data_IF_239158963003
#
_entry.id   IF_239158963003
#
_cell.length_a   1.000
_cell.length_b   1.000
_cell.length_c   1.000
_cell.angle_alpha   90.00
_cell.angle_beta   90.00
_cell.angle_gamma   90.00
#
_symmetry.space_group_name_H-M   'P 1'
#
loop_
_entity.id
_entity.type
_entity.pdbx_description
1 polymer ?
#
# COMPACT_ATOMS: atom_id res chain seq x y z
N UNK A 1 -47.89 46.62 18.12
CA UNK A 1 -48.37 45.80 18.85
C UNK A 1 -47.58 44.64 18.16
N UNK A 2 -46.27 44.19 17.85
CA UNK A 2 -45.77 42.94 17.75
C UNK A 2 -43.98 42.55 18.56
N UNK A 3 -44.17 42.35 19.41
CA UNK A 3 -42.81 41.90 20.38
C UNK A 3 -41.64 41.36 19.44
N UNK A 4 -40.45 41.34 19.62
CA UNK A 4 -39.31 41.20 20.54
C UNK A 4 -39.60 39.75 20.98
N UNK A 5 -38.57 38.84 20.85
CA UNK A 5 -37.49 38.07 21.70
C UNK A 5 -36.28 37.87 20.91
N UNK A 6 -35.38 37.77 21.90
CA UNK A 6 -33.90 38.16 21.53
C UNK A 6 -33.35 36.73 21.10
N UNK A 7 -31.73 36.55 21.27
CA UNK A 7 -30.43 35.67 21.14
C UNK A 7 -29.92 35.38 22.53
N UNK A 8 -29.82 34.33 22.59
CA UNK A 8 -29.49 33.43 23.73
C UNK A 8 -27.52 32.57 23.05
N UNK A 9 -26.48 33.14 24.04
CA UNK A 9 -25.40 32.61 23.78
C UNK A 9 -25.20 31.75 24.99
N UNK A 10 -24.89 30.43 25.01
CA UNK A 10 -24.37 29.76 25.90
C UNK A 10 -23.91 28.76 25.34
N UNK A 11 -22.27 28.94 26.45
CA UNK A 11 -21.04 28.72 26.76
C UNK A 11 -20.25 27.22 26.14
N UNK A 12 -19.96 26.56 26.31
CA UNK A 12 -19.05 25.05 26.25
C UNK A 12 -17.54 25.75 26.56
N UNK A 13 -17.40 24.56 28.03
CA UNK A 13 -15.92 24.61 28.68
C UNK A 13 -15.04 24.08 27.71
N UNK A 14 -13.11 24.71 28.02
CA UNK A 14 -12.34 23.76 26.91
C UNK A 14 -11.71 22.36 28.26
N UNK A 15 -11.90 21.51 27.20
CA UNK A 15 -11.20 19.93 27.56
C UNK A 15 -9.55 20.17 27.88
N UNK A 16 -8.91 20.28 29.17
CA UNK A 16 -7.67 19.73 29.81
C UNK A 16 -7.09 19.10 29.02
N UNK A 17 -5.67 19.74 28.79
CA UNK A 17 -4.66 19.54 28.10
C UNK A 17 -3.81 18.33 29.20
N UNK A 18 -3.16 17.41 28.75
CA UNK A 18 -2.06 16.85 29.35
C UNK A 18 -1.03 16.37 28.79
N UNK A 19 -0.21 16.92 29.07
CA UNK A 19 1.31 16.40 29.35
C UNK A 19 1.50 14.98 28.76
N UNK A 20 2.92 15.41 27.79
CA UNK A 20 4.21 14.07 27.85
C UNK A 20 5.32 14.63 27.62
N UNK A 21 5.74 14.18 28.36
CA UNK A 21 7.14 14.67 28.62
C UNK A 21 8.54 13.66 27.97
N UNK A 22 9.30 14.29 27.29
CA UNK A 22 10.34 14.13 27.27
C UNK A 22 11.50 12.40 27.33
N UNK A 23 11.90 11.51 26.41
CA UNK A 23 13.05 10.96 27.27
C UNK A 23 14.06 10.96 25.41
N UNK A 24 14.94 11.20 25.26
CA UNK A 24 16.03 11.19 24.73
C UNK A 24 17.08 9.95 24.91
N UNK A 25 16.78 9.11 24.45
CA UNK A 25 18.43 8.27 24.51
C UNK A 25 19.13 7.47 23.51
N UNK A 26 19.97 8.52 23.07
CA UNK A 26 20.75 7.84 22.00
C UNK A 26 22.16 6.94 22.40
N UNK A 27 22.20 5.73 22.07
CA UNK A 27 23.59 5.23 22.55
C UNK A 27 24.06 5.10 20.78
N UNK A 28 25.62 5.26 20.95
CA UNK A 28 26.37 5.11 19.39
C UNK A 28 28.06 4.35 20.18
N UNK A 29 28.44 3.45 19.03
CA UNK A 29 29.94 3.18 19.04
C UNK A 29 30.00 2.03 18.44
N UNK A 30 30.73 1.89 17.16
CA UNK A 30 32.07 2.26 16.96
C UNK A 30 32.48 1.58 15.58
N UNK A 31 32.92 2.39 14.57
CA UNK A 31 33.85 1.46 13.35
C UNK A 31 34.89 2.64 13.14
N UNK A 32 36.55 1.96 13.70
CA UNK A 32 37.35 2.37 13.23
C UNK A 32 37.72 1.69 12.53
N UNK A 33 38.40 2.42 10.65
CA UNK A 33 39.20 1.75 10.03
C UNK A 33 39.96 3.34 9.75
N UNK A 34 41.17 2.41 10.18
CA UNK A 34 42.99 2.99 10.02
C UNK A 34 42.53 3.30 8.35
N UNK A 35 43.61 4.42 8.49
CA UNK A 35 44.41 4.68 7.02
C UNK A 35 45.56 4.01 7.07
N UNK A 36 45.82 3.47 5.37
CA UNK A 36 47.25 3.15 5.46
C UNK A 36 48.03 3.85 3.77
N UNK A 37 48.84 3.82 3.97
CA UNK A 37 50.01 4.43 2.82
C UNK A 37 49.30 4.67 1.80
N UNK A 38 49.68 5.64 0.41
CA UNK A 38 50.06 5.93 -1.05
C UNK A 38 51.50 5.46 -0.88
N UNK A 39 52.18 4.45 -1.97
CA UNK A 39 53.58 5.01 -2.37
C UNK A 39 53.10 4.55 -4.34
N UNK A 40 53.38 5.58 -4.42
CA UNK A 40 54.15 6.48 -5.11
C UNK A 40 54.90 5.42 -6.51
N UNK A 41 55.29 4.91 -7.71
CA UNK A 41 55.97 4.63 -8.05
C UNK A 41 56.02 5.71 -9.46
N UNK A 42 57.15 6.34 -9.25
CA UNK A 42 57.42 7.07 -10.50
C UNK A 42 57.89 6.30 -11.89
N UNK A 43 58.01 6.61 -13.26
CA UNK A 43 58.85 5.92 -14.29
C UNK A 43 59.14 7.23 -14.92
N UNK A 44 60.83 7.34 -14.21
CA UNK A 44 61.98 7.86 -15.68
C UNK A 44 61.19 8.33 -16.77
N UNK A 45 61.88 9.79 -17.24
CA UNK A 45 62.21 10.72 -18.30
C UNK A 45 62.72 10.11 -19.09
N UNK A 46 62.35 10.20 -20.61
CA UNK A 46 62.87 10.11 -21.69
C UNK A 46 63.46 11.19 -22.78
N UNK A 47 64.12 12.21 -23.20
CA UNK A 47 64.07 12.93 -24.05
C UNK A 47 63.82 13.00 -25.50
N UNK A 48 62.76 13.30 -25.81
CA UNK A 48 62.86 13.38 -27.80
C UNK A 48 62.52 15.00 -27.67
N UNK A 49 63.95 15.36 -28.50
CA UNK A 49 64.09 16.59 -29.12
C UNK A 49 63.46 16.48 -30.48
N UNK A 50 62.57 17.50 -30.85
CA UNK A 50 61.64 17.23 -31.92
C UNK A 50 61.33 18.90 -32.19
N UNK A 51 62.29 20.04 -33.49
CA UNK A 51 62.32 20.83 -34.14
C UNK A 51 60.80 21.83 -33.98
N UNK A 52 61.55 23.19 -33.75
CA UNK A 52 60.39 24.30 -33.58
C UNK A 52 59.62 24.20 -35.13
N UNK A 53 58.35 23.70 -34.73
CA UNK A 53 57.11 23.95 -36.09
C UNK A 53 56.61 25.14 -34.96
N UNK A 54 56.46 26.20 -36.15
CA UNK A 54 55.56 27.79 -35.81
C UNK A 54 54.47 27.43 -35.67
N UNK A 55 53.67 27.50 -34.80
CA UNK A 55 52.15 27.65 -34.54
C UNK A 55 51.76 28.71 -35.20
N UNK A 56 51.24 28.52 -36.39
CA UNK A 56 50.23 29.32 -36.91
C UNK A 56 49.18 29.74 -35.91
N UNK A 57 48.84 31.01 -35.65
CA UNK A 57 47.75 31.93 -34.55
C UNK A 57 46.18 31.05 -35.16
N UNK A 58 46.21 30.08 -34.63
CA UNK A 58 44.27 29.80 -34.61
C UNK A 58 43.83 29.85 -33.07
N UNK A 59 43.41 31.69 -33.53
CA UNK A 59 42.39 31.53 -32.35
C UNK A 59 41.33 31.05 -32.04
N UNK A 60 41.87 29.84 -30.97
CA UNK A 60 41.36 28.87 -30.24
C UNK A 60 40.37 29.73 -29.64
N UNK A 61 39.20 29.68 -29.93
CA UNK A 61 37.77 31.04 -28.81
C UNK A 61 37.39 29.65 -27.89
N UNK A 62 37.96 29.05 -26.94
CA UNK A 62 37.56 28.22 -25.97
C UNK A 62 36.46 29.51 -25.33
N UNK A 63 35.32 28.59 -25.48
CA UNK A 63 34.40 28.72 -25.15
C UNK A 63 34.20 28.80 -23.32
N UNK A 64 35.10 28.12 -22.82
CA UNK A 64 34.65 27.51 -21.49
C UNK A 64 35.54 28.70 -20.80
N UNK A 65 34.58 29.17 -19.26
CA UNK A 65 35.51 30.50 -18.70
C UNK A 65 36.88 29.60 -17.93
N UNK A 66 37.69 31.08 -18.56
CA UNK A 66 39.22 30.97 -17.63
C UNK A 66 38.77 31.24 -16.30
N UNK A 67 39.14 30.71 -15.63
CA UNK A 67 39.69 30.43 -14.23
C UNK A 67 40.11 32.01 -13.90
N UNK A 68 39.68 32.62 -13.39
CA UNK A 68 40.52 33.78 -12.10
C UNK A 68 41.03 33.71 -11.14
N UNK A 69 42.13 34.27 -10.81
CA UNK A 69 42.84 34.50 -9.79
C UNK A 69 41.89 34.78 -8.78
N UNK A 70 42.14 34.62 -7.28
CA UNK A 70 41.21 35.37 -6.08
C UNK A 70 41.55 37.00 -6.53
N UNK A 71 43.24 37.64 -6.20
CA UNK A 71 43.89 38.92 -6.46
C UNK A 71 42.61 39.64 -7.49
N UNK A 72 42.76 38.72 -9.22
CA UNK A 72 41.89 39.66 -9.84
C UNK A 72 40.15 39.96 -10.13
N UNK A 73 39.62 38.96 -9.01
CA UNK A 73 38.24 39.22 -8.48
C UNK A 73 38.18 40.28 -7.31
N UNK A 74 39.12 40.44 -6.80
CA UNK A 74 39.35 41.35 -5.54
C UNK A 74 39.78 42.77 -6.60
N UNK A 75 39.88 42.87 -7.51
CA UNK A 75 40.87 43.92 -7.81
C UNK A 75 39.81 44.35 -9.19
N UNK A 76 38.61 43.97 -9.68
CA UNK A 76 37.69 43.49 -10.62
C UNK A 76 36.71 44.55 -10.67
N UNK A 77 36.59 45.43 -11.62
CA UNK A 77 35.19 46.77 -11.25
C UNK A 77 34.15 45.31 -11.66
N UNK A 78 32.83 46.33 -11.15
CA UNK A 78 31.60 45.93 -10.79
C UNK A 78 30.99 45.78 -12.57
N UNK A 79 31.65 46.47 -13.08
CA UNK A 79 31.10 46.05 -14.63
C UNK A 79 31.54 44.84 -15.50
N UNK A 80 33.15 45.06 -15.12
CA UNK A 80 33.77 43.43 -15.35
C UNK A 80 33.37 42.32 -14.59
N UNK A 81 32.92 42.34 -13.51
CA UNK A 81 32.27 41.44 -12.53
C UNK A 81 31.16 40.93 -13.33
N UNK A 82 30.16 41.92 -13.70
CA UNK A 82 28.70 41.47 -14.22
C UNK A 82 28.68 40.93 -15.51
N UNK A 83 30.08 41.80 -16.50
CA UNK A 83 30.10 40.73 -17.85
C UNK A 83 30.55 39.88 -17.56
N UNK A 84 31.72 39.15 -16.40
CA UNK A 84 32.18 37.84 -16.37
C UNK A 84 30.83 37.19 -16.25
N UNK A 85 29.67 37.44 -15.17
CA UNK A 85 29.08 36.65 -14.38
C UNK A 85 27.86 36.21 -15.66
N UNK A 86 27.53 37.25 -16.84
CA UNK A 86 26.71 37.23 -17.81
C UNK A 86 27.60 36.02 -19.30
N UNK A 87 28.71 35.79 -18.81
CA UNK A 87 29.40 35.41 -19.91
C UNK A 87 29.20 33.74 -19.45
N UNK A 88 29.12 33.34 -17.52
CA UNK A 88 29.05 32.40 -17.04
C UNK A 88 27.91 31.68 -16.99
N UNK A 89 26.68 32.46 -17.06
CA UNK A 89 25.37 32.34 -16.86
C UNK A 89 25.17 31.53 -18.51
N UNK A 90 25.62 32.47 -19.70
CA UNK A 90 25.17 32.44 -20.84
C UNK A 90 25.64 30.51 -20.86
N UNK A 91 26.94 30.72 -21.09
CA UNK A 91 27.60 29.25 -20.84
C UNK A 91 26.98 27.84 -20.44
N UNK A 92 26.56 28.26 -19.11
CA UNK A 92 25.86 27.36 -18.11
C UNK A 92 24.31 27.23 -19.05
N UNK A 93 23.68 28.12 -19.26
CA UNK A 93 22.13 28.25 -20.49
C UNK A 93 22.80 27.12 -21.22
N UNK A 94 23.59 26.97 -22.45
CA UNK A 94 23.55 26.39 -23.03
C UNK A 94 24.13 25.40 -22.74
N UNK A 95 24.66 24.77 -21.97
CA UNK A 95 25.01 23.68 -21.29
C UNK A 95 24.45 23.00 -21.13
N UNK A 96 23.13 23.56 -20.37
CA UNK A 96 21.77 22.89 -20.01
C UNK A 96 20.95 22.38 -20.68
N UNK A 97 20.71 23.62 -22.29
CA UNK A 97 20.08 23.30 -23.10
C UNK A 97 19.95 21.99 -23.95
N UNK A 98 21.76 21.85 -23.90
CA UNK A 98 22.52 20.38 -24.99
C UNK A 98 22.62 19.33 -23.81
N UNK A 99 21.75 19.26 -22.75
CA UNK A 99 21.95 17.90 -21.95
C UNK A 99 21.37 16.60 -22.35
N UNK A 100 21.11 15.79 -22.04
CA UNK A 100 20.84 14.69 -22.36
C UNK A 100 19.97 14.28 -21.30
N UNK A 101 18.94 13.29 -21.43
CA UNK A 101 18.49 12.70 -20.56
C UNK A 101 19.01 12.06 -19.18
N UNK A 102 20.26 11.38 -19.54
CA UNK A 102 21.12 10.72 -18.46
C UNK A 102 22.13 11.56 -17.42
N UNK A 103 22.61 12.83 -18.73
CA UNK A 103 23.26 13.52 -17.91
C UNK A 103 21.88 14.22 -16.44
N UNK A 104 21.27 14.80 -17.37
CA UNK A 104 20.13 15.54 -16.50
C UNK A 104 19.83 14.67 -15.57
N UNK A 105 19.25 13.67 -14.77
CA UNK A 105 19.23 12.87 -14.04
C UNK A 105 20.17 12.89 -13.58
N UNK A 106 21.10 12.50 -13.78
CA UNK A 106 22.52 12.63 -13.23
C UNK A 106 22.81 13.78 -12.26
N UNK A 107 22.99 14.78 -12.82
CA UNK A 107 22.56 16.31 -12.25
C UNK A 107 21.72 16.42 -11.07
N UNK A 108 20.37 16.33 -11.53
CA UNK A 108 19.30 16.43 -10.65
C UNK A 108 19.63 15.44 -9.35
N UNK A 109 20.28 13.98 -9.20
CA UNK A 109 20.45 13.32 -8.46
C UNK A 109 21.18 13.51 -7.74
N UNK A 110 22.55 13.96 -8.11
CA UNK A 110 23.29 14.50 -7.48
C UNK A 110 23.24 16.11 -6.58
N UNK A 111 22.17 16.83 -7.27
CA UNK A 111 21.41 17.90 -5.98
C UNK A 111 20.61 17.58 -5.21
N UNK A 112 19.77 16.66 -5.44
CA UNK A 112 19.06 15.94 -4.63
C UNK A 112 19.61 15.28 -3.30
N UNK A 113 21.11 14.59 -3.73
CA UNK A 113 21.60 14.01 -2.58
C UNK A 113 22.22 15.40 -1.81
N UNK A 114 22.89 16.12 -2.16
CA UNK A 114 23.76 17.52 -1.68
C UNK A 114 22.63 18.16 -0.70
N UNK A 115 21.12 18.53 -1.55
CA UNK A 115 20.21 18.57 -0.34
C UNK A 115 20.02 18.07 0.32
N UNK A 116 19.37 16.77 0.14
CA UNK A 116 19.49 15.78 1.50
C UNK A 116 19.94 16.33 2.42
N UNK A 117 21.78 16.26 2.23
CA UNK A 117 22.97 15.96 3.05
C UNK A 117 22.88 17.59 4.10
N UNK A 118 22.64 18.64 3.28
CA UNK A 118 22.28 19.73 3.75
C UNK A 118 21.10 20.70 4.49
N UNK A 119 20.10 19.85 4.15
CA UNK A 119 19.09 19.60 5.31
C UNK A 119 18.89 18.87 6.20
N UNK A 120 20.03 17.60 6.25
CA UNK A 120 20.32 16.88 7.68
C UNK A 120 21.17 17.60 8.89
N UNK A 121 22.16 18.07 8.08
CA UNK A 121 23.04 19.56 8.75
C UNK A 121 22.50 20.81 9.52
N UNK A 122 21.01 21.20 9.05
CA UNK A 122 20.42 22.45 9.31
C UNK A 122 20.40 22.60 10.81
N UNK A 123 20.48 23.62 10.91
CA UNK A 123 20.60 24.14 12.98
C UNK A 123 18.81 24.49 12.71
N UNK A 124 18.66 24.27 14.14
CA UNK A 124 17.24 24.95 14.26
C UNK A 124 16.81 26.09 13.59
N UNK A 125 17.53 26.98 14.01
CA UNK A 125 17.73 28.65 13.55
C UNK A 125 17.23 28.81 11.98
N UNK A 126 18.43 27.90 11.43
CA UNK A 126 18.71 28.21 9.61
C UNK A 126 17.61 27.14 9.21
N UNK A 127 16.56 26.09 10.06
CA UNK A 127 15.27 25.35 9.63
C UNK A 127 14.30 26.51 9.59
N UNK A 128 14.12 27.13 10.50
CA UNK A 128 13.30 27.92 11.22
C UNK A 128 13.27 28.91 9.93
N UNK A 129 14.39 29.53 9.83
CA UNK A 129 14.85 30.08 8.97
C UNK A 129 14.06 30.47 6.84
N UNK A 130 14.24 29.01 7.19
CA UNK A 130 14.09 27.95 5.74
C UNK A 130 12.97 27.86 5.67
N UNK A 131 11.97 27.80 6.55
CA UNK A 131 10.87 27.23 7.07
C UNK A 131 9.67 28.51 6.14
N UNK A 132 10.25 29.81 7.30
CA UNK A 132 9.62 31.04 7.20
C UNK A 132 9.80 31.57 5.81
N UNK A 133 10.67 31.51 5.17
CA UNK A 133 10.81 32.27 3.93
C UNK A 133 10.16 31.62 2.62
N UNK A 134 10.10 29.97 3.20
CA UNK A 134 8.60 29.05 2.25
C UNK A 134 8.08 29.23 2.32
N UNK A 135 7.25 29.71 3.92
CA UNK A 135 5.89 30.17 3.56
C UNK A 135 5.65 31.92 3.76
N UNK A 136 6.24 33.01 3.44
CA UNK A 136 6.26 34.00 2.63
C UNK A 136 5.84 33.82 1.29
N UNK A 137 7.07 33.33 0.21
CA UNK A 137 6.85 33.28 -0.83
C UNK A 137 5.79 32.45 -0.58
N UNK A 138 4.80 31.40 -0.37
CA UNK A 138 3.94 30.58 -0.55
C UNK A 138 2.72 31.97 -0.43
N UNK A 139 2.72 32.57 0.17
CA UNK A 139 1.54 33.56 0.60
C UNK A 139 1.83 34.64 -0.55
N UNK A 140 2.76 35.09 -0.74
CA UNK A 140 3.34 36.48 -2.00
C UNK A 140 2.56 35.45 -3.27
N UNK A 141 2.74 34.64 -3.75
CA UNK A 141 2.18 33.36 -4.59
C UNK A 141 0.26 33.42 -4.56
N UNK A 142 0.29 33.50 -3.51
CA UNK A 142 -1.80 33.41 -3.33
C UNK A 142 -1.90 34.74 -3.42
N UNK A 143 -1.17 35.98 -3.27
CA UNK A 143 -1.65 37.41 -3.21
C UNK A 143 -1.51 37.46 -4.64
N UNK A 144 -0.75 37.16 -5.56
CA UNK A 144 -0.71 37.24 -7.29
C UNK A 144 -1.44 36.59 -7.93
N UNK A 145 -2.24 35.49 -7.42
CA UNK A 145 -2.68 33.93 -8.21
C UNK A 145 -3.86 34.99 -8.73
N UNK A 146 -4.01 34.80 -9.73
CA UNK A 146 -5.23 35.35 -11.00
C UNK A 146 -6.84 34.19 -9.94
N UNK A 147 -7.98 34.84 -10.46
CA UNK A 147 -9.11 34.17 -10.14
C UNK A 147 -8.77 32.47 -10.56
N UNK A 148 -8.42 32.28 -11.83
CA UNK A 148 -8.74 31.00 -12.72
C UNK A 148 -7.64 30.34 -11.68
N UNK A 149 -6.82 30.66 -11.21
CA UNK A 149 -5.53 30.02 -10.89
C UNK A 149 -6.03 29.76 -9.07
N UNK A 150 -7.26 30.58 -8.47
CA UNK A 150 -7.48 30.37 -7.08
C UNK A 150 -8.60 29.49 -7.55
N UNK A 151 -9.35 29.47 -8.19
CA UNK A 151 -10.37 28.15 -8.52
C UNK A 151 -10.23 26.84 -9.06
N UNK A 152 -8.96 26.82 -9.47
CA UNK A 152 -8.03 25.34 -9.74
C UNK A 152 -7.64 25.16 -8.73
N UNK A 153 -6.87 25.95 -7.99
CA UNK A 153 -5.87 25.34 -6.49
C UNK A 153 -7.31 24.58 -5.67
N UNK A 154 -7.94 25.20 -5.96
CA UNK A 154 -9.52 25.31 -4.71
C UNK A 154 -9.90 24.15 -4.93
N UNK A 155 -9.70 23.62 -6.28
CA UNK A 155 -10.52 22.38 -6.84
C UNK A 155 -10.21 21.51 -7.02
N UNK A 156 -8.77 21.42 -6.79
CA UNK A 156 -7.44 20.38 -6.28
C UNK A 156 -7.70 19.82 -5.14
N UNK A 157 -7.52 20.98 -4.21
CA UNK A 157 -7.75 21.03 -2.44
C UNK A 157 -9.08 20.27 -2.43
N UNK A 158 -10.17 20.58 -2.84
CA UNK A 158 -11.37 19.64 -3.06
C UNK A 158 -11.70 18.16 -3.08
N UNK A 159 -10.77 18.20 -4.27
CA UNK A 159 -11.07 16.85 -4.97
C UNK A 159 -9.45 15.90 -4.00
N UNK A 160 -9.17 16.47 -3.25
CA UNK A 160 -7.30 16.13 -2.56
C UNK A 160 -8.17 15.65 -1.29
N UNK A 161 -9.40 16.46 -0.60
CA UNK A 161 -9.32 15.95 0.49
C UNK A 161 -10.87 14.86 0.33
N UNK A 162 -11.68 14.85 -0.71
CA UNK A 162 -12.69 13.72 -1.08
C UNK A 162 -11.79 12.43 -1.39
N UNK A 163 -10.73 12.60 -2.33
CA UNK A 163 -10.07 11.33 -2.05
C UNK A 163 -9.29 10.85 -1.05
N UNK A 164 -9.04 11.51 -0.04
CA UNK A 164 -8.71 11.03 0.90
C UNK A 164 -9.17 9.85 1.78
N UNK A 165 -10.45 9.89 2.09
CA UNK A 165 -11.09 8.72 2.65
C UNK A 165 -10.61 7.56 2.02
N UNK A 166 -10.56 7.24 0.54
CA UNK A 166 -10.35 6.14 -0.32
C UNK A 166 -9.43 6.12 -0.48
N UNK A 167 -8.09 7.30 -0.09
CA UNK A 167 -6.63 6.61 -0.66
C UNK A 167 -6.54 6.29 1.17
N UNK A 168 -6.91 6.30 2.03
CA UNK A 168 -6.64 5.59 3.27
C UNK A 168 -7.31 4.39 3.67
N UNK A 169 -8.26 4.54 2.35
CA UNK A 169 -9.05 2.91 2.85
C UNK A 169 -7.96 1.83 1.91
N UNK A 170 -7.60 2.33 1.19
CA UNK A 170 -6.66 1.53 0.08
C UNK A 170 -5.18 1.75 0.82
N UNK A 171 -5.06 2.69 1.25
CA UNK A 171 -3.60 2.83 2.07
C UNK A 171 -3.47 1.43 2.92
N UNK A 172 -4.77 0.96 3.79
CA UNK A 172 -4.98 0.59 5.39
C UNK A 172 -5.35 -1.56 4.22
N UNK A 173 -5.88 -1.63 3.17
CA UNK A 173 -5.92 -2.43 2.31
C UNK A 173 -4.50 -2.98 2.24
N UNK A 174 -3.67 -2.03 1.66
CA UNK A 174 -2.19 -2.25 1.03
C UNK A 174 -1.25 -2.87 2.29
N UNK A 175 -1.54 -1.98 3.51
CA UNK A 175 -0.91 -2.41 4.65
C UNK A 175 -1.61 -3.49 5.09
N UNK A 176 -2.85 -3.99 5.32
CA UNK A 176 -3.54 -5.23 6.01
C UNK A 176 -2.82 -6.55 5.17
N UNK A 177 -2.70 -6.49 4.09
CA UNK A 177 -2.14 -7.44 2.92
C UNK A 177 -0.92 -7.84 3.36
N UNK A 178 0.05 -7.05 3.54
CA UNK A 178 1.27 -7.57 3.89
C UNK A 178 1.66 -8.40 4.80
N UNK A 179 2.20 -9.20 4.41
CA UNK A 179 2.60 -10.85 5.11
C UNK A 179 2.66 -10.63 6.45
N UNK A 180 3.78 -9.75 7.08
CA UNK A 180 4.30 -9.90 8.32
C UNK A 180 3.28 -9.09 9.04
N UNK A 181 2.14 -8.13 8.60
CA UNK A 181 0.85 -7.45 9.63
C UNK A 181 0.13 -8.89 9.43
N UNK A 182 -0.14 -9.25 8.83
CA UNK A 182 -1.43 -10.45 8.76
C UNK A 182 -0.91 -11.34 9.46
N UNK A 183 0.53 -11.81 9.79
CA UNK A 183 1.10 -12.54 10.91
C UNK A 183 0.74 -11.77 12.27
N UNK A 184 1.39 -10.45 12.63
CA UNK A 184 1.08 -9.58 13.43
C UNK A 184 -0.50 -10.08 14.08
N UNK A 185 -1.27 -9.55 13.24
CA UNK A 185 -2.92 -9.76 13.58
C UNK A 185 -3.41 -10.92 13.61
N UNK A 186 -3.07 -12.30 12.84
CA UNK A 186 -3.28 -13.38 13.51
C UNK A 186 -2.63 -14.20 14.91
N UNK A 187 -1.55 -13.45 15.23
CA UNK A 187 -0.75 -13.33 16.61
C UNK A 187 -1.76 -13.13 17.59
N UNK A 188 -1.46 -11.70 17.66
CA UNK A 188 -2.77 -11.44 18.30
C UNK A 188 -4.41 -11.50 18.37
N UNK A 189 -4.85 -12.33 17.08
CA UNK A 189 -6.36 -12.89 17.47
C UNK A 189 -6.27 -13.76 18.21
N UNK A 190 -4.96 -14.65 17.84
CA UNK A 190 -4.57 -16.27 18.48
C UNK A 190 -4.49 -15.56 20.06
N UNK A 191 -3.75 -15.15 21.08
CA UNK A 191 -3.49 -14.69 22.31
C UNK A 191 -4.44 -13.78 22.77
N UNK A 192 -5.71 -12.81 22.05
CA UNK A 192 -6.97 -12.68 22.18
C UNK A 192 -7.85 -13.97 22.72
N UNK A 193 -7.71 -15.04 21.81
CA UNK A 193 -8.65 -16.43 21.94
C UNK A 193 -8.17 -17.33 23.48
N UNK A 194 -7.05 -17.01 23.51
CA UNK A 194 -6.58 -17.75 24.92
C UNK A 194 -7.23 -16.59 26.00
N UNK A 195 -6.93 -15.58 25.97
CA UNK A 195 -6.90 -15.00 26.61
C UNK A 195 -9.07 -15.06 27.17
N UNK A 196 -9.52 -14.81 26.14
CA UNK A 196 -11.07 -15.48 26.28
C UNK A 196 -11.78 -16.66 25.70
N UNK A 197 -11.51 -17.77 26.14
CA UNK A 197 -12.07 -18.58 26.41
C UNK A 197 -13.27 -18.46 25.90
N UNK A 198 -13.84 -19.26 24.62
CA UNK A 198 -15.58 -19.32 24.61
C UNK A 198 -16.24 -18.21 23.72
N UNK A 199 -15.53 -16.85 22.99
CA UNK A 199 -15.83 -16.05 22.24
C UNK A 199 -15.55 -16.14 21.15
N UNK A 200 -15.10 -17.34 20.61
CA UNK A 200 -14.65 -18.45 18.98
C UNK A 200 -16.55 -18.25 17.97
N UNK A 201 -17.65 -18.23 19.11
CA UNK A 201 -18.41 -19.45 18.41
C UNK A 201 -19.47 -18.22 17.81
N UNK A 202 -19.22 -16.57 17.74
CA UNK A 202 -20.42 -15.74 17.25
C UNK A 202 -20.41 -16.25 15.41
N UNK A 203 -18.99 -16.31 14.96
CA UNK A 203 -19.16 -16.47 13.76
C UNK A 203 -19.41 -18.09 12.91
N UNK A 204 -19.28 -18.67 14.06
CA UNK A 204 -19.64 -20.43 13.47
C UNK A 204 -21.14 -20.00 13.89
N UNK A 205 -22.03 -19.74 14.23
CA UNK A 205 -23.11 -19.68 14.27
C UNK A 205 -23.93 -19.07 13.16
N UNK A 206 -23.46 -18.13 12.47
CA UNK A 206 -24.24 -17.86 10.98
C UNK A 206 -24.05 -18.48 9.73
N UNK A 207 -25.14 -19.56 9.36
CA UNK A 207 -25.13 -20.22 8.52
C UNK A 207 -24.94 -20.14 7.16
N UNK A 208 -24.63 -18.78 6.83
CA UNK A 208 -23.72 -17.72 5.77
C UNK A 208 -22.94 -18.09 5.51
N UNK A 209 -21.94 -17.98 6.92
CA UNK A 209 -20.72 -18.37 6.90
C UNK A 209 -20.33 -19.83 6.92
N UNK A 210 -20.83 -21.12 7.65
CA UNK A 210 -21.04 -21.97 7.15
C UNK A 210 -20.97 -22.83 5.96
N UNK A 211 -21.86 -22.04 5.43
CA UNK A 211 -22.07 -22.31 4.27
C UNK A 211 -20.63 -22.16 3.18
N UNK A 212 -20.73 -20.82 3.15
CA UNK A 212 -19.52 -20.63 2.36
C UNK A 212 -18.12 -20.92 2.18
N UNK A 213 -18.05 -21.67 4.22
CA UNK A 213 -16.71 -22.74 3.77
C UNK A 213 -16.94 -24.21 4.26
N UNK A 214 -17.91 -24.25 4.48
CA UNK A 214 -18.27 -25.98 3.53
C UNK A 214 -18.26 -26.11 1.89
N UNK A 215 -18.57 -25.17 1.49
CA UNK A 215 -18.75 -25.13 -0.12
C UNK A 215 -17.26 -24.99 -0.83
N UNK A 216 -16.38 -24.17 0.10
CA UNK A 216 -14.77 -23.93 -0.30
C UNK A 216 -14.11 -25.35 0.24
N UNK A 217 -14.66 -25.73 0.90
CA UNK A 217 -14.28 -27.36 1.45
C UNK A 217 -14.53 -28.19 0.30
N UNK A 218 -15.75 -28.41 0.18
CA UNK A 218 -16.16 -29.43 -0.78
C UNK A 218 -15.30 -29.31 -2.35
N UNK A 219 -15.49 -27.95 -2.84
CA UNK A 219 -15.27 -27.45 -4.17
C UNK A 219 -13.32 -27.16 -4.12
N UNK A 220 -13.00 -27.30 -3.29
CA UNK A 220 -11.43 -26.64 -3.37
C UNK A 220 -10.68 -27.11 -2.83
N UNK A 221 -10.87 -28.17 -1.56
CA UNK A 221 -10.09 -29.05 -1.34
C UNK A 221 -9.54 -30.44 -1.36
N UNK A 222 -9.03 -31.01 -1.58
CA UNK A 222 -8.58 -32.53 -1.27
C UNK A 222 -8.82 -33.49 -2.20
N UNK A 223 -9.92 -34.87 -1.32
CA UNK A 223 -10.26 -35.51 -2.05
C UNK A 223 -11.33 -34.96 -2.43
N UNK A 224 -12.21 -33.77 -2.06
CA UNK A 224 -13.41 -33.20 -2.15
C UNK A 224 -13.46 -32.61 -3.86
N UNK A 225 -12.13 -32.06 -4.14
CA UNK A 225 -11.89 -31.39 -5.21
C UNK A 225 -12.25 -31.93 -6.90
N UNK A 226 -11.53 -33.12 -6.34
CA UNK A 226 -12.09 -34.38 -7.30
C UNK A 226 -13.28 -34.68 -7.95
N UNK A 227 -13.83 -35.16 -6.94
CA UNK A 227 -15.54 -35.49 -6.98
C UNK A 227 -16.02 -34.01 -7.58
N UNK A 228 -15.60 -32.37 -6.83
CA UNK A 228 -16.02 -31.61 -7.06
C UNK A 228 -15.99 -30.65 -8.90
N UNK A 229 -14.77 -31.26 -9.03
CA UNK A 229 -14.22 -31.63 -10.72
C UNK A 229 -15.39 -31.78 -11.57
N UNK A 230 -16.21 -33.00 -11.67
CA UNK A 230 -17.23 -33.09 -11.64
C UNK A 230 -18.95 -32.48 -11.97
N UNK A 231 -18.62 -31.43 -11.38
CA UNK A 231 -19.83 -30.69 -10.73
C UNK A 231 -19.85 -29.81 -12.33
N UNK A 232 -21.09 -29.31 -12.81
CA UNK A 232 -21.41 -28.08 -13.81
C UNK A 232 -21.96 -27.01 -13.35
N UNK A 233 -21.84 -25.75 -13.36
CA UNK A 233 -22.82 -25.07 -12.64
C UNK A 233 -23.06 -24.16 -13.81
N UNK A 234 -25.05 -23.58 -13.93
CA UNK A 234 -25.51 -22.77 -14.80
C UNK A 234 -24.50 -21.22 -15.15
N UNK A 235 -24.10 -20.62 -14.40
CA UNK A 235 -23.56 -19.19 -14.30
C UNK A 235 -22.33 -18.69 -14.11
N UNK A 236 -21.89 -19.77 -13.27
CA UNK A 236 -20.40 -19.42 -12.97
C UNK A 236 -19.30 -20.38 -13.13
N UNK A 237 -17.98 -20.25 -12.65
CA UNK A 237 -16.80 -21.62 -12.76
C UNK A 237 -15.94 -21.10 -11.94
N UNK A 238 -15.78 -21.97 -10.57
CA UNK A 238 -14.98 -22.14 -9.45
C UNK A 238 -13.69 -21.67 -9.68
N UNK A 239 -13.07 -20.68 -9.54
CA UNK A 239 -11.58 -20.31 -10.00
C UNK A 239 -11.11 -19.99 -8.59
N UNK A 240 -9.49 -21.16 -8.71
CA UNK A 240 -8.13 -21.13 -7.44
C UNK A 240 -7.14 -20.16 -8.16
N UNK A 241 -7.07 -19.34 -7.75
CA UNK A 241 -5.25 -18.38 -7.46
C UNK A 241 -4.53 -19.15 -6.78
N UNK A 242 -3.01 -19.18 -6.87
CA UNK A 242 -2.59 -19.38 -6.20
C UNK A 242 -2.14 -18.88 -4.69
N UNK A 243 -2.32 -17.65 -4.75
CA UNK A 243 -2.71 -16.66 -3.80
C UNK A 243 -3.87 -15.93 -3.61
N UNK A 244 -3.83 -15.24 -2.84
CA UNK A 244 -5.22 -14.29 -2.36
C UNK A 244 -5.24 -13.13 -3.72
N UNK A 245 -6.45 -12.90 -4.19
CA UNK A 245 -6.34 -11.74 -5.19
C UNK A 245 -7.59 -11.21 -4.76
N UNK A 246 -7.71 -10.02 -5.17
CA UNK A 246 -8.77 -8.53 -5.01
C UNK A 246 -9.80 -8.55 -5.92
N UNK A 247 -10.79 -9.06 -5.67
CA UNK A 247 -11.97 -9.00 -6.99
C UNK A 247 -13.01 -7.85 -6.49
N UNK A 248 -13.82 -7.61 -7.78
CA UNK A 248 -15.17 -6.69 -6.92
C UNK A 248 -16.24 -7.71 -6.56
N UNK A 249 -17.01 -8.26 -5.50
CA UNK A 249 -18.01 -9.15 -5.83
C UNK A 249 -19.06 -8.49 -6.40
N UNK A 250 -20.05 -9.02 -7.35
CA UNK A 250 -21.15 -8.87 -7.84
C UNK A 250 -22.56 -8.55 -7.32
N UNK A 251 -22.51 -9.50 -6.21
CA UNK A 251 -23.53 -9.53 -5.33
C UNK A 251 -23.62 -9.01 -4.15
N UNK A 252 -22.80 -8.60 -3.68
CA UNK A 252 -22.52 -7.51 -2.12
C UNK A 252 -21.56 -6.67 -2.39
N UNK A 253 -21.33 -6.40 -4.13
CA UNK A 253 -20.69 -4.79 -4.10
C UNK A 253 -19.59 -4.26 -3.48
N UNK A 254 -18.55 -5.58 -2.24
CA UNK A 254 -17.32 -5.01 -1.73
C UNK A 254 -16.13 -5.71 -2.36
N UNK A 255 -15.67 -5.14 -2.90
CA UNK A 255 -14.12 -6.36 -2.88
C UNK A 255 -13.76 -6.95 -1.55
N UNK A 256 -13.07 -7.97 -2.14
CA UNK A 256 -12.86 -9.32 -1.35
C UNK A 256 -11.86 -9.37 -1.61
N UNK A 257 -10.27 -10.45 -0.64
CA UNK A 257 -9.38 -10.54 -1.24
C UNK A 257 -9.33 -12.01 -0.52
N UNK A 258 -9.60 -13.30 -1.77
CA UNK A 258 -10.02 -14.33 -1.51
C UNK A 258 -8.76 -15.30 -2.42
N UNK A 259 -8.61 -16.48 -2.16
CA UNK A 259 -8.29 -17.18 -2.96
C UNK A 259 -9.01 -18.12 -3.91
N UNK A 260 -10.37 -18.20 -3.53
CA UNK A 260 -11.30 -19.04 -4.16
C UNK A 260 -12.26 -17.67 -4.85
N UNK A 261 -12.56 -18.18 -6.36
CA UNK A 261 -13.67 -16.99 -6.44
C UNK A 261 -14.49 -17.99 -7.37
N UNK A 262 -15.58 -17.33 -7.89
CA UNK A 262 -16.65 -17.74 -8.88
C UNK A 262 -16.47 -16.87 -9.88
N UNK A 263 -15.82 -17.10 -11.24
CA UNK A 263 -16.43 -16.47 -12.24
C UNK A 263 -17.64 -16.76 -13.11
N UNK A 264 -18.10 -15.53 -13.34
CA UNK A 264 -19.80 -15.32 -13.86
C UNK A 264 -19.20 -16.53 -15.53
N UNK A 265 -20.00 -16.96 -16.00
CA UNK A 265 -19.73 -17.34 -17.32
C UNK A 265 -20.68 -16.10 -18.18
N UNK A 266 -19.90 -15.82 -19.47
CA UNK A 266 -20.04 -15.11 -20.56
C UNK A 266 -21.43 -15.60 -21.06
N UNK A 267 -22.60 -15.03 -21.14
CA UNK A 267 -24.03 -15.17 -21.86
C UNK A 267 -23.14 -15.61 -23.39
N UNK A 268 -23.78 -16.64 -23.93
CA UNK A 268 -23.66 -16.22 -25.56
C UNK A 268 -24.56 -14.43 -26.15
N UNK A 269 -24.20 -14.15 -26.64
CA UNK A 269 -24.47 -12.95 -27.79
C UNK A 269 -25.78 -12.18 -27.72
N UNK A 270 -26.07 -11.24 -27.46
CA UNK A 270 -26.39 -10.12 -28.00
C UNK A 270 -25.76 -8.93 -28.11
N UNK A 271 -25.75 -8.81 -29.45
CA UNK A 271 -24.43 -7.27 -29.87
C UNK A 271 -24.24 -6.42 -29.11
N UNK A 272 -23.01 -6.20 -29.46
CA UNK A 272 -21.74 -4.75 -29.64
C UNK A 272 -22.37 -3.80 -28.52
N UNK A 273 -21.28 -4.37 -27.67
CA UNK A 273 -19.96 -2.81 -27.20
C UNK A 273 -19.68 -3.21 -26.10
N UNK A 274 -18.09 -3.24 -25.80
CA UNK A 274 -17.41 -2.87 -24.62
C UNK A 274 -17.21 -3.83 -23.51
N UNK A 275 -16.02 -3.69 -23.13
CA UNK A 275 -15.63 -4.33 -21.50
C UNK A 275 -15.86 -5.73 -21.50
N UNK A 276 -15.19 -6.95 -21.80
CA UNK A 276 -15.16 -7.83 -20.91
C UNK A 276 -14.45 -8.13 -19.61
N UNK A 277 -15.18 -7.58 -18.59
CA UNK A 277 -14.91 -7.45 -17.51
C UNK A 277 -15.23 -8.77 -16.22
N UNK A 278 -13.97 -9.54 -16.04
CA UNK A 278 -14.10 -10.52 -15.95
C UNK A 278 -14.88 -10.57 -14.37
N UNK A 279 -16.20 -10.45 -14.09
CA UNK A 279 -17.33 -10.94 -13.16
C UNK A 279 -16.99 -12.07 -11.94
N UNK A 280 -16.87 -11.19 -10.96
CA UNK A 280 -16.77 -12.31 -9.79
C UNK A 280 -17.47 -12.72 -9.10
N UNK A 281 -18.08 -13.77 -8.06
CA UNK A 281 -18.81 -13.88 -7.02
C UNK A 281 -17.87 -14.49 -5.70
N UNK A 282 -18.38 -13.89 -4.55
CA UNK A 282 -17.34 -14.25 -3.55
C UNK A 282 -18.00 -15.86 -3.01
N UNK A 283 -17.26 -16.74 -2.48
CA UNK A 283 -18.01 -17.87 -2.30
C UNK A 283 -19.24 -17.57 -0.83
N UNK A 284 -19.02 -16.77 -0.06
CA UNK A 284 -20.32 -15.95 0.75
C UNK A 284 -21.45 -16.27 0.18
N UNK A 285 -21.51 -15.15 -0.91
CA UNK A 285 -22.66 -14.73 -1.93
C UNK A 285 -23.23 -15.95 -2.24
N UNK A 286 -22.33 -16.34 -3.27
CA UNK A 286 -22.84 -17.92 -3.87
C UNK A 286 -23.20 -18.92 -3.34
N UNK A 287 -22.54 -19.26 -2.09
CA UNK A 287 -23.35 -20.02 -0.80
C UNK A 287 -24.28 -20.10 -0.68
N UNK A 288 -24.95 -19.39 -0.73
CA UNK A 288 -26.02 -18.87 -0.05
C UNK A 288 -27.06 -18.47 -1.41
N UNK A 289 -26.56 -18.06 -2.35
CA UNK A 289 -28.05 -18.12 -3.42
C UNK A 289 -28.36 -19.22 -3.67
N UNK A 290 -29.13 -20.12 -3.05
CA UNK A 290 -30.01 -21.99 -3.65
C UNK A 290 -30.06 -21.66 -5.33
N UNK A 291 -30.54 -20.72 -5.90
CA UNK A 291 -30.60 -20.74 -7.33
C UNK A 291 -28.99 -20.97 -8.52
N UNK A 292 -28.30 -20.64 -7.61
CA UNK A 292 -26.95 -20.60 -8.47
C UNK A 292 -25.44 -21.86 -7.78
N UNK A 293 -25.78 -22.34 -6.33
CA UNK A 293 -24.72 -22.89 -5.53
C UNK A 293 -25.26 -24.71 -6.28
N UNK A 294 -26.56 -24.44 -6.90
CA UNK A 294 -26.79 -26.12 -6.96
C UNK A 294 -26.12 -26.56 -8.54
N UNK A 295 -25.11 -27.49 -8.11
CA UNK A 295 -24.82 -28.21 -9.06
C UNK A 295 -25.88 -28.74 -10.62
N UNK A 296 -25.75 -28.55 -11.81
CA UNK A 296 -26.89 -28.62 -12.89
C UNK A 296 -26.90 -29.86 -13.18
N UNK A 297 -25.36 -30.80 -13.09
CA UNK A 297 -25.37 -32.12 -14.18
C UNK A 297 -24.23 -32.65 -12.97
N UNK A 298 -25.12 -33.53 -11.81
CA UNK A 298 -24.05 -34.57 -11.10
C UNK A 298 -24.93 -36.21 -11.14
N UNK A 299 -24.30 -37.08 -11.25
CA UNK A 299 -24.57 -38.62 -11.67
C UNK A 299 -24.86 -39.07 -10.56
N UNK A 300 -24.40 -38.97 -9.30
CA UNK A 300 -24.63 -39.53 -8.19
C UNK A 300 -25.38 -38.50 -7.35
N UNK A 301 -25.06 -39.16 -5.30
CA UNK A 301 -25.73 -38.34 -4.71
C UNK A 301 -25.10 -37.07 -3.80
N UNK A 302 -25.93 -36.20 -4.53
CA UNK A 302 -25.39 -34.94 -4.37
C UNK A 302 -25.09 -34.49 -2.51
N UNK A 303 -24.02 -34.12 -2.03
CA UNK A 303 -24.13 -33.60 -0.85
C UNK A 303 -25.06 -32.69 0.26
N UNK A 304 -24.59 -32.92 1.50
CA UNK A 304 -26.21 -32.41 1.94
C UNK A 304 -25.90 -30.53 1.75
N UNK A 305 -24.89 -30.26 1.50
CA UNK A 305 -24.38 -28.87 1.35
C UNK A 305 -25.75 -28.63 0.58
N UNK A 306 -25.87 -29.09 -0.92
CA UNK A 306 -26.70 -29.16 -2.16
C UNK A 306 -28.05 -29.58 -2.08
N UNK A 307 -28.39 -30.33 -0.91
CA UNK A 307 -29.89 -30.68 -0.78
C UNK A 307 -30.43 -30.13 0.07
N UNK A 308 -29.83 -29.87 1.72
CA UNK A 308 -30.66 -29.24 2.82
C UNK A 308 -29.96 -27.61 2.71
N UNK A 309 -31.20 -26.58 2.84
CA UNK A 309 -31.01 -24.77 2.53
C UNK A 309 -30.48 -24.50 4.45
N UNK A 310 -30.51 -25.50 5.38
CA UNK A 310 -29.99 -25.31 6.57
C UNK A 310 -28.87 -26.14 7.34
N UNK A 311 -28.17 -26.53 6.36
CA UNK A 311 -26.98 -27.38 6.13
C UNK A 311 -25.55 -26.68 5.83
N UNK A 312 -24.63 -26.37 6.74
CA UNK A 312 -24.69 -27.60 7.81
C UNK A 312 -24.99 -27.06 8.93
N UNK A 313 -25.41 -27.88 9.79
CA UNK A 313 -26.01 -27.56 11.85
C UNK A 313 -24.75 -27.10 12.13
N UNK A 314 -25.36 -25.82 13.32
CA UNK A 314 -24.03 -25.19 14.24
C UNK A 314 -23.39 -25.70 14.78
N UNK A 315 -22.09 -26.10 14.99
CA UNK A 315 -21.28 -26.98 16.45
C UNK A 315 -21.71 -27.28 17.52
N UNK A 316 -22.39 -26.28 17.99
CA UNK A 316 -23.18 -26.88 19.36
C UNK A 316 -24.33 -27.78 19.26
N UNK A 317 -25.03 -27.93 17.83
CA UNK A 317 -26.11 -28.99 17.72
C UNK A 317 -25.16 -29.83 17.19
N UNK A 318 -24.18 -30.15 17.10
CA UNK A 318 -23.60 -31.58 16.24
C UNK A 318 -22.90 -32.17 17.80
N UNK A 319 -22.01 -31.13 18.75
CA UNK A 319 -21.73 -31.28 20.32
C UNK A 319 -22.68 -32.38 21.08
N UNK A 320 -23.70 -31.65 21.36
CA UNK A 320 -24.89 -32.25 21.89
C UNK A 320 -25.19 -33.47 21.21
N UNK A 321 -25.14 -33.71 19.40
CA UNK A 321 -25.65 -34.50 19.61
C UNK A 321 -24.84 -35.92 19.48
N UNK A 322 -23.31 -35.81 19.30
CA UNK A 322 -22.29 -36.54 19.48
C UNK A 322 -22.23 -37.25 21.10
N UNK A 323 -22.68 -36.15 22.05
CA UNK A 323 -22.21 -36.24 23.47
C UNK A 323 -23.69 -37.28 23.75
N UNK A 324 -25.01 -36.32 23.69
CA UNK A 324 -25.87 -37.46 23.97
C UNK A 324 -25.82 -39.05 23.32
N UNK A 325 -25.55 -39.49 21.82
CA UNK A 325 -25.38 -40.80 21.08
C UNK A 325 -24.40 -41.62 22.47
N UNK A 326 -23.43 -40.83 22.93
CA UNK A 326 -22.05 -41.62 23.73
C UNK A 326 -22.77 -41.79 24.73
N UNK A 327 -23.87 -41.36 25.25
CA UNK A 327 -24.18 -41.47 26.83
C UNK A 327 -25.10 -42.50 26.43
N UNK A 328 -25.77 -42.83 25.54
CA UNK A 328 -27.27 -43.47 24.96
C UNK A 328 -26.32 -44.99 25.19
N UNK A 329 -25.45 -44.45 24.27
CA UNK A 329 -23.70 -46.26 23.47
C UNK A 329 -23.90 -46.85 25.25
N UNK A 330 -23.32 -45.76 25.68
CA UNK A 330 -22.38 -46.14 27.33
C UNK A 330 -23.84 -46.65 28.15
N UNK A 331 -24.94 -46.47 27.97
CA UNK A 331 -26.10 -47.18 28.78
C UNK A 331 -27.11 -48.42 28.51
N UNK A 332 -26.62 -48.63 27.03
CA UNK A 332 -27.09 -49.45 26.49
C UNK A 332 -25.97 -50.66 27.20
N UNK A 333 -24.67 -50.53 27.15
CA UNK A 333 -23.49 -51.34 27.45
C UNK A 333 -23.56 -51.55 29.34
N UNK A 334 -23.82 -50.65 29.71
CA UNK A 334 -24.65 -50.79 30.98
C UNK A 334 -25.08 -51.62 31.31
N UNK A 335 -26.37 -51.54 30.38
CA UNK A 335 -27.98 -52.45 30.63
C UNK A 335 -27.46 -54.14 30.13
N UNK A 336 -26.64 -54.13 28.90
CA UNK A 336 -26.49 -55.20 28.83
C UNK A 336 -25.41 -56.27 29.78
N UNK A 337 -24.32 -55.41 30.23
CA UNK A 337 -23.82 -56.12 31.55
C UNK A 337 -24.74 -56.47 32.53
N UNK A 338 -25.79 -55.97 33.00
CA UNK A 338 -26.20 -56.18 34.08
C UNK A 338 -27.10 -57.53 33.90
N UNK A 339 -27.66 -57.19 32.20
CA UNK A 339 -28.34 -58.98 31.79
C UNK A 339 -27.74 -59.78 32.04
N UNK A 340 -26.49 -60.02 31.21
CA UNK A 340 -25.56 -61.01 31.57
C UNK A 340 -25.09 -61.23 32.93
N UNK A 341 -24.90 -60.38 33.82
CA UNK A 341 -25.14 -60.64 35.42
C UNK A 341 -26.25 -61.45 35.74
N UNK A 342 -27.48 -61.40 35.74
CA UNK A 342 -28.78 -62.42 35.94
C UNK A 342 -29.31 -63.07 35.23
N UNK A 343 -28.13 -63.81 33.91
CA UNK A 343 -28.64 -65.17 33.84
C UNK A 343 -27.53 -66.27 33.92
#
# INVERSE_FOLDING_TARGET
>A
MSGWYPTDTESRPPSTSALFSSSCRWFKSMFSFAWVFSQSVRPCLRPWTRTPFLPSHVSFSSTRPIAITRVQREQESEQARAARLARKRQYEKTRLANENDQEREARLFRQRQYNKLRRANETAEARAARLARMHEYRTACRECETDKQRQERLARERQARADSPQKFLAYQRKFGRKPENREKTKQKNREYRKKHPGVEHLQHEQLSIRRATRLVEQVFSGRSKTIANTYTWKTHTPVSFDDKVEHHCTACHRFRFLKHWWKEKSRPETTETSSNHDRYMCSRCFANDWNLVVPETFSGRLPRLFTSPDYPPPFRKERLKANKSAHDIKKQHEEDEKENERS
#
